data_IF_688973664750
#
_entry.id   IF_688973664750
#
_cell.length_a   1.000
_cell.length_b   1.000
_cell.length_c   1.000
_cell.angle_alpha   90.00
_cell.angle_beta   90.00
_cell.angle_gamma   90.00
#
_symmetry.space_group_name_H-M   'P 1'
#
loop_
_entity.id
_entity.type
_entity.pdbx_description
1 polymer ?
#
# COMPACT_ATOMS: atom_id res chain seq x y z
N UNK A 1 -8.48 5.92 12.07
CA UNK A 1 -8.87 4.49 11.24
C UNK A 1 -7.45 4.10 10.74
N UNK A 2 -7.21 2.64 10.44
CA UNK A 2 -6.14 1.97 10.47
C UNK A 2 -5.46 1.83 9.06
N UNK A 3 -4.43 2.41 8.52
CA UNK A 3 -3.71 1.93 7.42
C UNK A 3 -2.59 0.56 7.16
N UNK A 4 -2.73 0.15 6.48
CA UNK A 4 -1.79 -1.03 6.47
C UNK A 4 -0.50 -0.26 5.30
N UNK A 5 0.10 -0.26 5.38
CA UNK A 5 1.71 0.18 4.46
C UNK A 5 2.60 -0.79 4.20
N UNK A 6 3.30 -1.38 3.54
CA UNK A 6 4.65 -2.35 3.47
C UNK A 6 5.04 -0.94 1.86
N UNK A 7 6.34 -0.96 2.27
CA UNK A 7 7.22 -0.24 1.12
C UNK A 7 8.32 -1.68 0.77
N UNK A 8 8.52 -1.43 -0.46
CA UNK A 8 9.42 -2.47 -1.52
C UNK A 8 10.10 -1.20 -1.85
N UNK A 9 11.69 -1.59 -2.51
CA UNK A 9 12.42 -1.38 -2.87
C UNK A 9 12.26 -2.03 -5.03
N UNK A 10 11.56 -2.98 -4.97
CA UNK A 10 11.61 -3.76 -6.26
C UNK A 10 10.51 -2.75 -7.24
N UNK A 11 10.46 -2.86 -8.35
CA UNK A 11 9.58 -1.95 -9.07
C UNK A 11 8.57 -3.53 -10.00
N UNK A 12 8.51 -4.11 -8.91
CA UNK A 12 7.54 -5.23 -9.02
C UNK A 12 6.95 -5.30 -7.48
N UNK A 13 5.86 -4.73 -7.46
CA UNK A 13 5.35 -4.62 -6.00
C UNK A 13 4.36 -5.82 -5.75
N UNK A 14 5.01 -6.41 -4.77
CA UNK A 14 4.45 -7.88 -4.39
C UNK A 14 4.38 -7.44 -3.04
N UNK A 15 3.14 -7.66 -1.70
CA UNK A 15 3.15 -7.99 -0.70
C UNK A 15 3.35 -9.38 -0.16
N UNK A 16 3.91 -9.45 1.24
CA UNK A 16 4.19 -10.75 1.53
C UNK A 16 3.09 -11.18 2.49
N UNK A 17 3.38 -12.53 2.74
CA UNK A 17 2.25 -13.35 3.71
C UNK A 17 2.33 -12.55 4.92
N UNK A 18 3.20 -11.98 5.15
CA UNK A 18 2.86 -11.63 7.00
C UNK A 18 1.84 -9.87 6.60
N UNK A 19 1.87 -8.93 5.42
CA UNK A 19 0.77 -8.14 4.96
C UNK A 19 -0.74 -8.65 5.17
N UNK A 20 -0.70 -9.63 4.53
CA UNK A 20 -1.88 -10.41 4.54
C UNK A 20 -2.68 -10.55 5.86
N UNK A 21 -1.29 -11.40 6.37
CA UNK A 21 -1.96 -11.29 7.96
C UNK A 21 -2.08 -10.09 8.61
N UNK A 22 -1.80 -9.39 8.88
CA UNK A 22 -1.67 -8.25 9.65
C UNK A 22 -3.13 -7.18 8.83
N UNK A 23 -3.54 -7.58 7.80
CA UNK A 23 -4.64 -6.86 7.37
C UNK A 23 -6.14 -7.95 7.52
N UNK A 24 -5.53 -9.28 7.83
CA UNK A 24 -6.94 -10.03 8.21
C UNK A 24 -7.30 -9.12 9.92
N UNK A 25 -6.00 -9.58 10.49
CA UNK A 25 -6.36 -9.51 12.17
C UNK A 25 -6.54 -7.74 12.39
N UNK A 26 -6.41 -7.03 11.89
CA UNK A 26 -6.55 -5.16 11.65
C UNK A 26 -7.94 -4.89 11.19
N UNK A 27 -8.23 -5.23 10.13
CA UNK A 27 -9.14 -4.87 9.08
C UNK A 27 -9.02 -2.91 8.69
N UNK A 28 -8.23 -3.32 8.24
CA UNK A 28 -7.14 -1.50 7.69
C UNK A 28 -8.22 -0.90 6.67
N UNK A 29 -8.59 0.12 7.07
CA UNK A 29 -9.49 1.14 6.17
C UNK A 29 -8.64 1.40 4.35
N UNK A 30 -7.40 0.70 4.80
CA UNK A 30 -6.43 1.13 3.54
C UNK A 30 -5.30 0.14 3.39
N UNK A 31 -5.16 -0.90 2.02
CA UNK A 31 -4.26 -2.17 1.98
C UNK A 31 -3.61 -1.43 1.32
N UNK A 32 -1.79 -0.70 1.13
CA UNK A 32 -0.91 -0.06 0.22
C UNK A 32 0.39 -1.21 0.25
N UNK A 33 0.80 -1.39 -1.26
CA UNK A 33 2.31 -0.94 -1.39
C UNK A 33 2.54 -0.14 -1.65
N UNK A 34 4.11 0.46 -1.22
CA UNK A 34 4.56 1.59 -1.88
C UNK A 34 5.64 0.61 -2.37
N UNK A 35 6.40 1.19 -4.07
CA UNK A 35 7.71 0.66 -4.75
C UNK A 35 7.63 2.45 -5.38
N UNK A 36 8.57 1.99 -5.99
CA UNK A 36 9.69 3.11 -6.76
C UNK A 36 9.15 3.13 -8.34
N UNK A 37 7.44 2.87 -8.49
CA UNK A 37 7.52 3.54 -9.78
C UNK A 37 6.80 4.62 -9.84
N UNK A 38 6.29 5.08 -10.89
CA UNK A 38 5.47 6.61 -11.31
C UNK A 38 4.08 6.63 -10.79
N UNK A 39 3.34 5.19 -11.24
CA UNK A 39 1.79 4.90 -11.32
C UNK A 39 0.93 4.30 -10.44
N UNK A 40 -0.24 4.39 -10.19
CA UNK A 40 -0.84 4.02 -9.06
C UNK A 40 -1.68 3.02 -9.86
N UNK A 41 -1.62 1.86 -9.01
CA UNK A 41 -2.68 0.98 -10.24
C UNK A 41 -2.82 -0.13 -8.81
N UNK A 42 -4.27 -1.28 -9.04
CA UNK A 42 -4.89 -2.20 -7.74
C UNK A 42 -4.07 -3.45 -8.46
N UNK A 43 -3.99 -3.84 -7.04
CA UNK A 43 -3.28 -5.50 -7.07
C UNK A 43 -4.32 -6.70 -6.24
N UNK A 44 -4.29 -7.39 -5.91
CA UNK A 44 -5.57 -8.94 -5.49
C UNK A 44 -5.30 -7.57 -3.88
N UNK A 45 -6.62 -8.77 -3.67
CA UNK A 45 -7.52 -8.48 -1.83
C UNK A 45 -7.21 -7.28 -1.61
N UNK A 46 -7.80 -6.50 -2.74
CA UNK A 46 -7.77 -4.86 -2.21
C UNK A 46 -6.77 -4.37 -2.01
N UNK A 47 -5.44 -4.40 -2.52
CA UNK A 47 -4.10 -3.78 -2.40
C UNK A 47 -3.45 -2.96 -3.24
N UNK A 48 -3.74 -1.56 -2.90
CA UNK A 48 -3.14 -0.55 -4.18
C UNK A 48 -1.67 -0.27 -3.68
N UNK A 49 -1.06 -0.54 -5.40
CA UNK A 49 0.32 -0.26 -5.52
C UNK A 49 0.36 1.06 -5.97
N UNK A 50 1.23 2.04 -5.11
CA UNK A 50 1.45 3.50 -5.26
C UNK A 50 2.99 3.79 -5.31
N UNK A 51 3.29 5.16 -5.85
CA UNK A 51 4.68 5.62 -5.30
C UNK A 51 4.81 5.84 -3.75
N UNK A 52 5.99 6.13 -3.38
CA UNK A 52 6.15 7.28 -2.07
C UNK A 52 5.38 8.40 -1.84
N UNK A 53 5.61 9.19 -3.45
CA UNK A 53 5.06 10.75 -3.05
C UNK A 53 3.15 10.84 -3.42
N UNK A 54 2.64 10.19 -3.46
CA UNK A 54 1.53 9.38 -4.05
C UNK A 54 1.18 8.98 -2.12
N UNK A 55 1.76 8.60 -1.76
CA UNK A 55 1.45 7.99 -0.39
C UNK A 55 1.46 9.20 0.67
N UNK A 56 2.44 10.21 0.35
CA UNK A 56 3.12 11.49 1.60
C UNK A 56 1.72 12.31 1.14
N UNK A 57 1.25 12.87 0.02
CA UNK A 57 0.05 13.15 -0.53
C UNK A 57 -0.97 12.74 0.24
N UNK A 58 -1.63 11.80 -0.04
CA UNK A 58 -2.76 10.79 0.74
C UNK A 58 -2.72 11.08 2.10
N UNK A 59 -1.33 10.73 3.02
CA UNK A 59 -1.21 10.77 4.69
C UNK A 59 -1.56 12.63 4.67
N UNK A 60 -1.16 13.44 4.06
CA UNK A 60 -1.18 14.86 4.92
C UNK A 60 -2.57 15.11 4.11
N UNK A 61 -3.44 14.91 3.75
CA UNK A 61 -5.13 14.87 3.15
C UNK A 61 -4.84 16.23 2.00
N UNK A 62 -4.17 15.68 1.19
CA UNK A 62 -3.53 16.37 0.03
C UNK A 62 -4.28 15.28 -1.70
N UNK A 63 -5.63 15.69 -1.28
CA UNK A 63 -6.04 14.68 -3.11
C UNK A 63 -5.86 15.59 -4.39
#
# INVERSE_FOLDING_TARGET
RVWAIEVKRSLTPKVEKGFHQACEDLAPVRRIVVFPGSERFPLQHGVEAMPLQDLGRALLGQT
#
